data_IF_406380478485
#
_entry.id   IF_406380478485
#
_cell.length_a   1.000
_cell.length_b   1.000
_cell.length_c   1.000
_cell.angle_alpha   90.00
_cell.angle_beta   90.00
_cell.angle_gamma   90.00
#
_symmetry.space_group_name_H-M   'P 1'
#
loop_
_entity.id
_entity.type
_entity.pdbx_description
1 polymer ?
#
# COMPACT_ATOMS: atom_id res chain seq x y z
N UNK A 1 -0.86 -8.10 20.17
CA UNK A 1 -1.15 -7.27 19.48
C UNK A 1 -0.26 -6.34 18.21
N UNK A 2 -0.96 -6.38 17.20
CA UNK A 2 -0.22 -5.93 16.14
C UNK A 2 0.17 -4.13 16.28
N UNK A 3 1.26 -3.84 15.99
CA UNK A 3 0.69 -2.40 15.98
C UNK A 3 1.27 -1.93 14.72
N UNK A 4 0.99 -0.51 14.36
CA UNK A 4 0.21 -0.23 13.31
C UNK A 4 1.50 -0.12 12.15
N UNK A 5 2.88 -0.10 12.16
CA UNK A 5 3.97 -0.56 11.40
C UNK A 5 3.97 -1.31 10.82
N UNK A 6 3.58 -2.74 12.12
CA UNK A 6 3.81 -4.44 11.59
C UNK A 6 2.40 -4.51 10.98
N UNK A 7 0.97 -3.76 10.71
CA UNK A 7 -0.04 -3.60 9.55
C UNK A 7 0.63 -3.16 8.18
N UNK A 8 1.56 -2.36 8.41
CA UNK A 8 1.54 -1.83 7.06
C UNK A 8 2.99 -2.56 6.63
N UNK A 9 3.61 -3.24 7.16
CA UNK A 9 4.48 -4.14 6.61
C UNK A 9 4.00 -5.12 6.28
N UNK A 10 2.75 -5.83 6.76
CA UNK A 10 1.82 -6.97 6.08
C UNK A 10 1.56 -6.58 5.01
N UNK A 11 1.08 -5.53 5.16
CA UNK A 11 0.08 -5.05 3.95
C UNK A 11 1.15 -4.80 2.66
N UNK A 12 2.46 -4.64 3.06
CA UNK A 12 3.01 -4.30 1.68
C UNK A 12 3.78 -5.94 1.09
N UNK A 13 3.75 -6.59 2.33
CA UNK A 13 4.01 -7.72 1.74
C UNK A 13 3.10 -9.07 1.04
N UNK A 14 1.75 -8.54 1.82
CA UNK A 14 0.27 -9.26 0.59
C UNK A 14 0.22 -7.98 -0.63
N UNK A 15 0.25 -6.65 -0.69
CA UNK A 15 0.44 -6.25 -2.06
C UNK A 15 1.44 -6.98 -3.30
N UNK A 16 2.72 -7.62 -2.50
CA UNK A 16 3.49 -7.37 -3.21
C UNK A 16 3.35 -9.17 -4.22
N UNK A 17 2.40 -9.73 -3.08
CA UNK A 17 2.13 -10.99 -3.48
C UNK A 17 1.17 -11.26 -4.33
N UNK A 18 -0.22 -9.92 -4.24
CA UNK A 18 -1.13 -10.38 -5.63
C UNK A 18 -0.30 -9.49 -6.91
N UNK A 19 0.76 -8.41 -6.64
CA UNK A 19 1.55 -8.08 -7.62
C UNK A 19 2.21 -9.38 -8.53
N UNK A 20 2.77 -10.29 -7.66
CA UNK A 20 3.72 -11.47 -7.99
C UNK A 20 2.52 -12.79 -8.72
N UNK A 21 1.10 -12.44 -8.49
CA UNK A 21 0.14 -13.31 -9.23
C UNK A 21 0.06 -12.65 -10.48
N UNK A 22 -0.52 -11.81 -10.18
CA UNK A 22 -0.50 -10.55 -11.66
C UNK A 22 0.14 -11.26 -12.53
N UNK A 23 1.45 -10.84 -12.20
CA UNK A 23 2.79 -10.35 -13.53
C UNK A 23 3.32 -12.08 -13.89
N UNK A 24 2.76 -13.46 -12.57
CA UNK A 24 3.14 -14.64 -13.15
C UNK A 24 1.90 -15.28 -14.02
N UNK A 25 0.88 -14.66 -14.45
CA UNK A 25 0.21 -14.80 -15.27
C UNK A 25 -1.02 -15.56 -14.97
N UNK A 26 -1.18 -15.71 -13.08
CA UNK A 26 -2.51 -16.32 -12.53
C UNK A 26 -3.77 -15.50 -13.33
N UNK A 27 -4.80 -15.92 -13.51
CA UNK A 27 -5.89 -15.39 -14.35
C UNK A 27 -6.60 -14.56 -12.74
N UNK A 28 -7.01 -13.28 -13.17
CA UNK A 28 -7.48 -12.05 -12.38
C UNK A 28 -8.51 -12.63 -12.37
N UNK A 29 -9.51 -13.56 -12.82
CA UNK A 29 -11.20 -14.49 -12.06
C UNK A 29 -10.57 -15.62 -11.94
N UNK A 30 -9.29 -15.63 -11.46
CA UNK A 30 -9.63 -16.88 -9.94
C UNK A 30 -9.89 -16.61 -8.72
N UNK A 31 -9.88 -18.09 -7.89
CA UNK A 31 -10.44 -17.59 -7.00
C UNK A 31 -9.35 -17.36 -5.76
N UNK A 32 -8.11 -17.63 -5.81
CA UNK A 32 -6.71 -17.62 -5.37
C UNK A 32 -6.62 -16.07 -5.60
N UNK A 33 -6.36 -15.39 -6.68
CA UNK A 33 -6.44 -13.98 -6.96
C UNK A 33 -7.55 -13.04 -6.42
N UNK A 34 -8.89 -13.17 -6.89
CA UNK A 34 -10.22 -12.71 -6.11
C UNK A 34 -9.99 -12.27 -4.52
N UNK A 35 -9.77 -13.51 -3.92
CA UNK A 35 -9.62 -13.34 -2.37
C UNK A 35 -8.18 -12.47 -2.26
N UNK A 36 -7.50 -12.42 -2.43
CA UNK A 36 -6.05 -12.31 -2.38
C UNK A 36 -6.57 -10.46 -2.12
N UNK A 37 -6.80 -10.48 -3.40
CA UNK A 37 -7.42 -8.79 -4.09
C UNK A 37 -8.44 -8.02 -2.60
N UNK A 38 -9.33 -9.11 -2.38
CA UNK A 38 -10.36 -8.68 -1.33
C UNK A 38 -9.59 -8.70 -0.33
N UNK A 39 -8.64 -9.20 -0.02
CA UNK A 39 -8.36 -9.10 1.25
C UNK A 39 -7.12 -7.75 1.46
N UNK A 40 -6.34 -7.72 0.63
CA UNK A 40 -5.51 -6.63 0.46
C UNK A 40 -6.55 -4.96 -0.18
N UNK A 41 -7.72 -5.04 -0.29
CA UNK A 41 -8.22 -3.79 -0.53
C UNK A 41 -8.65 -3.20 0.66
N UNK A 42 -9.67 -4.37 1.62
CA UNK A 42 -9.53 -4.47 3.02
C UNK A 42 -8.94 -4.37 3.82
N UNK A 43 -7.34 -4.23 3.99
CA UNK A 43 -6.53 -4.09 4.63
C UNK A 43 -6.38 -2.68 4.47
N UNK A 44 -6.07 -2.22 3.52
CA UNK A 44 -5.64 -0.71 2.33
C UNK A 44 -6.64 0.23 3.38
N UNK A 45 -8.02 0.34 2.89
CA UNK A 45 -8.98 0.45 3.07
C UNK A 45 -9.20 0.90 4.56
N UNK A 46 -8.79 0.04 5.68
CA UNK A 46 -8.85 -0.20 7.00
C UNK A 46 -7.55 0.91 7.47
N UNK A 47 -6.87 0.46 6.73
CA UNK A 47 -5.56 1.19 7.17
C UNK A 47 -5.19 2.91 6.23
N UNK A 48 -6.27 3.22 5.63
CA UNK A 48 -6.38 4.63 5.13
C UNK A 48 -6.39 5.65 5.51
N UNK A 49 -7.22 5.33 6.97
CA UNK A 49 -8.13 6.48 7.50
C UNK A 49 -6.66 6.50 9.14
N UNK A 50 -5.83 6.18 8.93
CA UNK A 50 -4.63 5.98 9.94
C UNK A 50 -3.41 6.44 9.52
N UNK A 51 -3.21 7.25 10.38
CA UNK A 51 -1.68 8.37 10.51
C UNK A 51 -0.52 8.07 11.55
N UNK A 52 0.59 8.49 11.25
CA UNK A 52 1.33 8.27 12.16
C UNK A 52 2.16 9.82 12.56
N UNK A 53 2.45 9.87 13.73
CA UNK A 53 3.35 10.98 13.78
C UNK A 53 5.09 10.89 13.70
N UNK A 54 5.52 9.76 13.87
CA UNK A 54 6.73 8.78 13.75
C UNK A 54 7.11 9.06 12.11
N UNK A 55 7.87 9.59 11.39
CA UNK A 55 8.05 10.12 9.91
C UNK A 55 8.36 8.44 9.15
N UNK A 56 8.83 7.88 9.55
CA UNK A 56 9.40 6.65 9.40
C UNK A 56 8.39 5.63 9.49
N UNK A 57 7.60 5.48 10.08
CA UNK A 57 6.34 5.03 10.07
C UNK A 57 5.36 5.13 9.34
N UNK A 58 4.71 6.59 9.05
CA UNK A 58 4.02 7.02 8.30
C UNK A 58 4.48 6.87 6.68
N UNK A 59 6.07 7.09 6.48
CA UNK A 59 6.52 6.33 5.57
C UNK A 59 6.19 4.92 4.99
N UNK A 60 6.34 4.26 5.76
CA UNK A 60 5.78 2.89 5.44
C UNK A 60 4.31 2.51 5.12
N UNK A 61 3.87 3.51 6.32
CA UNK A 61 2.31 3.24 6.35
C UNK A 61 2.05 3.87 4.48
N UNK A 62 2.28 5.01 4.03
CA UNK A 62 1.93 5.27 2.60
C UNK A 62 2.60 4.49 1.36
N UNK A 63 4.08 3.98 2.09
CA UNK A 63 4.12 2.76 0.78
C UNK A 63 3.50 1.36 0.83
N UNK A 64 2.73 1.16 2.07
CA UNK A 64 1.90 0.13 2.20
C UNK A 64 0.33 0.44 1.41
N UNK A 65 -0.01 1.36 1.21
CA UNK A 65 -1.29 2.18 1.12
C UNK A 65 -0.97 2.16 -0.82
N UNK A 66 -0.30 2.56 -1.14
CA UNK A 66 0.02 2.79 -2.63
C UNK A 66 0.31 1.49 -2.75
N UNK A 67 1.00 0.43 -2.57
CA UNK A 67 1.13 -0.70 -3.18
C UNK A 67 -0.03 -1.63 -3.12
N UNK A 68 -0.86 -1.06 -2.08
CA UNK A 68 -2.29 -2.47 -2.11
C UNK A 68 -3.14 -1.85 -2.89
N UNK A 69 -3.13 0.02 -3.10
CA UNK A 69 -3.86 0.50 -4.10
C UNK A 69 -3.71 0.37 -5.54
N UNK A 70 -2.36 -0.15 -5.63
CA UNK A 70 -1.41 -0.41 -7.23
C UNK A 70 -2.12 -1.48 -7.73
N UNK A 71 -1.77 -3.01 -6.26
CA UNK A 71 -2.02 -4.06 -6.97
C UNK A 71 -3.61 -4.39 -6.98
N UNK A 72 -4.28 -4.01 -6.54
CA UNK A 72 -5.90 -4.47 -6.42
C UNK A 72 -6.41 -4.33 -8.00
N UNK A 73 -6.88 -5.18 -8.66
CA UNK A 73 -7.33 -5.04 -9.86
C UNK A 73 -9.08 -4.20 -9.67
N UNK A 74 -9.76 -5.19 -8.38
CA UNK A 74 -10.75 -4.95 -7.97
C UNK A 74 -11.09 -3.69 -6.81
N UNK A 75 -12.24 -2.94 -6.83
CA UNK A 75 -11.65 -1.88 -5.78
C UNK A 75 -13.46 -0.87 -5.72
N UNK A 76 -13.55 -0.26 -5.17
CA UNK A 76 -14.84 0.68 -4.70
C UNK A 76 -14.77 1.79 -5.65
N UNK A 77 -14.32 1.98 -6.49
CA UNK A 77 -14.32 2.80 -7.60
C UNK A 77 -13.40 4.08 -7.32
N UNK A 78 -13.14 4.37 -5.81
CA UNK A 78 -12.54 5.68 -5.09
C UNK A 78 -11.09 5.38 -5.31
N UNK A 79 -10.32 4.90 -5.97
CA UNK A 79 -9.03 4.17 -5.96
C UNK A 79 -8.37 5.86 -5.95
N UNK A 80 -8.68 6.31 -7.37
CA UNK A 80 -7.50 7.41 -7.83
C UNK A 80 -7.92 8.46 -6.66
N UNK A 81 -8.80 9.06 -5.97
CA UNK A 81 -9.18 10.03 -5.13
C UNK A 81 -8.05 9.20 -3.86
N UNK A 82 -7.94 8.26 -3.64
CA UNK A 82 -7.88 7.93 -2.17
C UNK A 82 -5.78 7.77 -2.49
N UNK A 83 -5.32 6.97 -3.78
CA UNK A 83 -4.35 7.19 -3.99
C UNK A 83 -3.61 9.08 -3.97
N UNK A 84 -4.47 9.78 -4.66
CA UNK A 84 -3.84 11.23 -4.33
C UNK A 84 -3.70 11.18 -2.90
N UNK A 85 -4.83 11.25 -2.02
CA UNK A 85 -4.53 11.68 -0.97
C UNK A 85 -3.38 10.79 -0.08
N UNK A 86 -2.93 9.76 -0.14
CA UNK A 86 -1.90 9.45 -0.11
C UNK A 86 -0.34 9.94 -0.55
N UNK A 87 -0.59 10.23 -2.02
CA UNK A 87 0.56 11.13 -2.66
C UNK A 87 1.21 12.13 -2.10
N UNK A 88 -0.25 13.35 -1.52
CA UNK A 88 -0.05 14.00 -0.24
C UNK A 88 0.59 14.12 0.74
N UNK A 89 0.31 13.09 1.60
CA UNK A 89 0.68 12.50 3.00
C UNK A 89 2.51 12.27 2.73
N UNK A 90 2.35 11.68 1.49
CA UNK A 90 4.21 11.22 1.49
C UNK A 90 4.84 12.52 0.76
N UNK A 91 4.37 13.54 -0.09
CA UNK A 91 4.77 14.68 -0.16
C UNK A 91 5.36 15.19 0.76
N UNK A 92 4.63 15.27 2.23
CA UNK A 92 4.68 16.07 3.44
C UNK A 92 6.00 15.69 4.14
N UNK A 93 5.91 14.57 3.79
CA UNK A 93 7.09 13.73 4.67
C UNK A 93 8.41 13.63 3.98
N UNK A 94 7.78 14.06 2.66
CA UNK A 94 9.40 13.23 1.65
C UNK A 94 10.54 13.91 1.92
N UNK A 95 10.61 15.43 2.37
CA UNK A 95 12.14 16.22 2.76
C UNK A 95 12.34 15.56 4.37
N UNK A 96 11.55 15.26 5.21
CA UNK A 96 11.72 15.16 6.36
C UNK A 96 12.85 13.44 7.15
N UNK A 97 12.49 12.66 5.19
CA UNK A 97 12.80 11.63 5.18
C UNK A 97 14.60 11.41 4.95
N UNK A 98 15.29 10.84 6.56
CA UNK A 98 16.73 10.07 5.66
C UNK A 98 16.61 9.59 4.29
N UNK A 99 17.55 9.88 3.79
CA UNK A 99 18.06 9.06 2.65
C UNK A 99 18.34 7.58 2.39
N UNK A 100 17.40 6.68 2.22
CA UNK A 100 17.33 5.20 2.67
C UNK A 100 16.59 4.42 1.95
N UNK A 101 16.42 3.59 1.75
CA UNK A 101 15.70 2.52 0.92
C UNK A 101 14.29 2.59 1.01
N UNK A 102 13.73 3.35 2.27
CA UNK A 102 12.22 3.50 2.06
C UNK A 102 11.96 4.67 1.15
N UNK A 103 12.54 6.12 1.80
CA UNK A 103 12.41 6.84 0.77
C UNK A 103 12.55 6.64 -0.86
N UNK A 104 13.44 5.75 -1.52
CA UNK A 104 14.12 5.20 -2.41
C UNK A 104 12.33 4.55 -3.41
N UNK A 105 11.43 3.82 -2.54
CA UNK A 105 10.53 2.77 -2.44
C UNK A 105 9.70 3.88 -3.06
N UNK A 106 9.22 5.17 -1.77
CA UNK A 106 8.16 5.83 -2.04
C UNK A 106 8.88 6.75 -3.24
N UNK A 107 9.97 7.29 -3.69
CA UNK A 107 10.04 7.80 -5.10
C UNK A 107 10.04 6.82 -6.36
N UNK A 108 10.07 5.60 -6.51
CA UNK A 108 9.53 4.44 -7.81
C UNK A 108 8.20 4.84 -7.46
N UNK A 109 7.47 4.27 -6.08
CA UNK A 109 5.57 4.44 -6.52
C UNK A 109 5.19 5.42 -6.40
N UNK A 110 5.69 6.99 -6.04
CA UNK A 110 4.97 7.90 -6.11
C UNK A 110 5.10 8.41 -7.82
#
# INVERSE_FOLDING_TARGET
MNSLLSRALELQRMAHELMYLDTNGSPIYSDEFCRLNKEVLTRSDSLFSEQSSDIEEEGNLCLALLMGYNATIYDNGDKERKKQVILDRIYNIMSQLPASLLKMRLLTWG
#
